data_IF_820958617213
#
_entry.id   IF_820958617213
#
_cell.length_a   1.000
_cell.length_b   1.000
_cell.length_c   1.000
_cell.angle_alpha   90.00
_cell.angle_beta   90.00
_cell.angle_gamma   90.00
#
_symmetry.space_group_name_H-M   'P 1'
#
loop_
_entity.id
_entity.type
_entity.pdbx_description
1 polymer ?
#
# COMPACT_ATOMS: atom_id res chain seq x y z
N UNK A 1 -33.53 -22.26 -4.11
CA UNK A 1 -33.24 -21.62 -2.24
C UNK A 1 -32.43 -22.02 -1.52
N UNK A 2 -32.13 -23.68 -1.55
CA UNK A 2 -31.37 -24.32 -0.52
C UNK A 2 -30.00 -24.39 -0.49
N UNK A 3 -29.24 -23.79 -1.03
CA UNK A 3 -27.98 -23.92 -1.27
C UNK A 3 -27.15 -22.50 -0.81
N UNK A 4 -27.83 -21.69 -1.17
CA UNK A 4 -27.68 -20.34 -1.15
C UNK A 4 -27.61 -20.11 0.66
N UNK A 5 -28.42 -20.28 1.38
CA UNK A 5 -28.85 -20.03 2.62
C UNK A 5 -28.20 -20.93 3.50
N UNK A 6 -27.75 -22.04 2.95
CA UNK A 6 -26.99 -23.25 4.11
C UNK A 6 -25.91 -22.74 4.06
N UNK A 7 -24.94 -22.32 2.68
CA UNK A 7 -23.46 -21.41 2.66
C UNK A 7 -23.53 -20.68 3.92
N UNK A 8 -24.58 -19.30 3.63
CA UNK A 8 -24.51 -18.18 4.40
C UNK A 8 -25.27 -18.55 5.78
N UNK A 9 -25.61 -19.34 5.92
CA UNK A 9 -25.32 -19.94 7.80
C UNK A 9 -24.59 -20.26 8.40
N UNK A 10 -23.57 -21.23 7.28
CA UNK A 10 -22.46 -21.65 7.89
C UNK A 10 -21.07 -20.93 7.98
N UNK A 11 -21.44 -19.63 7.28
CA UNK A 11 -19.96 -18.87 6.80
C UNK A 11 -20.31 -17.70 7.80
N UNK A 12 -21.54 -17.09 8.80
CA UNK A 12 -22.11 -16.53 9.41
C UNK A 12 -21.77 -17.20 11.22
N UNK A 13 -22.14 -18.34 11.11
CA UNK A 13 -21.92 -18.98 12.40
C UNK A 13 -20.61 -19.15 12.79
N UNK A 14 -19.53 -19.37 11.28
CA UNK A 14 -18.04 -19.33 11.38
C UNK A 14 -17.17 -18.09 11.45
N UNK A 15 -18.15 -16.97 10.99
CA UNK A 15 -16.97 -15.93 11.14
C UNK A 15 -18.13 -14.46 11.99
N UNK A 16 -18.19 -15.18 13.40
CA UNK A 16 -18.95 -14.39 14.01
C UNK A 16 -18.31 -13.32 14.61
N UNK A 17 -18.53 -11.94 14.50
CA UNK A 17 -17.32 -10.73 14.41
C UNK A 17 -17.22 -10.89 16.40
N UNK A 18 -18.39 -11.05 17.39
CA UNK A 18 -18.23 -10.70 18.49
C UNK A 18 -16.95 -11.87 19.07
N UNK A 19 -16.13 -12.81 18.44
CA UNK A 19 -15.26 -13.32 19.02
C UNK A 19 -13.79 -13.07 18.41
N UNK A 20 -13.78 -11.98 17.55
CA UNK A 20 -12.76 -11.73 17.22
C UNK A 20 -12.15 -10.40 17.79
N UNK A 21 -12.47 -10.15 18.59
CA UNK A 21 -12.09 -8.71 19.91
C UNK A 21 -11.31 -9.92 20.90
N UNK A 22 -10.90 -10.85 21.01
CA UNK A 22 -10.33 -11.67 22.08
C UNK A 22 -8.80 -12.01 21.90
N UNK A 23 -8.85 -12.27 20.70
CA UNK A 23 -7.64 -12.46 19.92
C UNK A 23 -6.76 -11.80 19.06
N UNK A 24 -6.87 -10.39 19.07
CA UNK A 24 -5.91 -10.18 18.68
C UNK A 24 -4.45 -9.63 19.27
N UNK A 25 -4.48 -10.37 20.49
CA UNK A 25 -3.35 -9.85 21.26
C UNK A 25 -2.20 -11.50 20.71
N UNK A 26 -2.06 -12.37 20.22
CA UNK A 26 -1.90 -13.96 20.25
C UNK A 26 -0.92 -14.06 18.96
N UNK A 27 -0.47 -13.20 18.23
CA UNK A 27 -0.02 -13.50 16.74
C UNK A 27 1.25 -12.34 16.62
N UNK A 28 1.74 -11.24 17.31
CA UNK A 28 2.83 -10.36 17.62
C UNK A 28 3.67 -11.08 18.51
N UNK A 29 4.78 -11.51 17.76
CA UNK A 29 6.41 -11.83 18.86
C UNK A 29 6.10 -10.73 20.04
N UNK A 30 6.05 -10.95 21.16
CA UNK A 30 5.88 -9.96 22.67
C UNK A 30 7.30 -9.88 22.95
N UNK A 31 8.24 -8.96 22.08
CA UNK A 31 9.51 -8.01 22.83
C UNK A 31 8.23 -7.12 23.96
N UNK A 32 8.62 -7.52 25.29
CA UNK A 32 8.10 -6.60 26.13
C UNK A 32 8.99 -5.24 25.97
N UNK A 33 8.03 -4.12 25.48
CA UNK A 33 7.73 -3.15 25.85
C UNK A 33 7.82 -2.48 24.57
N UNK A 34 6.39 -1.28 24.80
CA UNK A 34 5.68 -0.42 24.11
C UNK A 34 5.75 -0.31 22.44
N UNK A 35 5.78 -1.62 21.77
CA UNK A 35 5.93 -2.17 20.71
C UNK A 35 4.37 -1.66 20.05
N UNK A 36 4.22 -0.36 18.98
CA UNK A 36 3.46 -0.37 18.20
C UNK A 36 3.08 -1.42 17.22
N UNK A 37 1.94 -2.26 17.31
CA UNK A 37 1.85 -3.44 16.70
C UNK A 37 1.55 -2.14 15.03
N UNK A 38 1.41 -2.93 14.01
CA UNK A 38 1.82 -2.13 12.38
C UNK A 38 0.21 -1.81 12.31
N UNK A 39 -0.68 -2.87 12.40
CA UNK A 39 -2.43 -2.46 12.34
C UNK A 39 -2.31 -1.10 13.49
N UNK A 40 -2.07 -0.52 14.54
CA UNK A 40 -1.94 0.34 15.49
C UNK A 40 -1.00 1.45 14.81
N UNK A 41 -0.32 1.41 14.07
CA UNK A 41 0.69 2.57 13.16
C UNK A 41 -0.47 2.71 12.53
N UNK A 42 -0.52 1.95 11.58
CA UNK A 42 -1.67 2.30 10.69
C UNK A 42 -2.97 3.09 10.62
N UNK A 43 -3.49 2.84 11.71
CA UNK A 43 -5.10 3.68 12.20
C UNK A 43 -4.21 4.79 13.17
N UNK A 44 -2.86 4.85 13.62
CA UNK A 44 -2.91 6.08 14.37
C UNK A 44 -1.72 6.88 13.77
N UNK A 45 -0.52 6.60 12.91
CA UNK A 45 0.21 7.33 12.39
C UNK A 45 0.22 8.03 11.04
N UNK A 46 0.03 9.01 10.17
CA UNK A 46 -0.15 9.83 9.15
C UNK A 46 0.80 8.93 8.16
N UNK A 47 1.63 8.82 8.39
CA UNK A 47 2.52 8.66 7.48
C UNK A 47 2.73 7.51 7.17
N UNK A 48 2.09 6.27 8.16
CA UNK A 48 2.17 4.99 7.82
C UNK A 48 0.53 4.81 7.13
N UNK A 49 -0.08 5.33 7.41
CA UNK A 49 -1.85 5.29 6.88
C UNK A 49 -1.42 5.95 5.65
N UNK A 50 -0.98 6.79 5.29
CA UNK A 50 -1.10 7.46 3.91
C UNK A 50 0.24 6.65 3.13
N UNK A 51 1.10 6.47 3.51
CA UNK A 51 1.88 5.17 3.02
C UNK A 51 1.73 4.04 2.33
N UNK A 52 0.91 3.27 3.45
CA UNK A 52 0.27 2.11 3.04
C UNK A 52 -0.46 2.20 2.09
N UNK A 53 -1.98 2.98 2.15
CA UNK A 53 -3.59 3.65 1.35
C UNK A 53 -2.86 3.70 0.04
N UNK A 54 -1.50 4.82 -0.14
CA UNK A 54 -1.12 4.68 -1.71
C UNK A 54 -0.67 3.82 -2.55
N UNK A 55 -0.29 2.58 -1.83
CA UNK A 55 0.27 1.75 -2.34
C UNK A 55 -0.78 0.40 -2.60
N UNK A 56 -1.87 -0.37 -1.32
CA UNK A 56 -2.83 -0.44 -1.42
C UNK A 56 -4.06 0.13 -2.57
N UNK A 57 -4.36 1.07 -2.61
CA UNK A 57 -4.93 2.16 -3.71
C UNK A 57 -4.57 1.30 -5.09
N UNK A 58 -3.10 1.93 -5.55
CA UNK A 58 -2.42 1.82 -6.70
C UNK A 58 -2.87 0.23 -6.96
N UNK A 59 -2.57 -0.82 -6.17
CA UNK A 59 -2.74 -2.05 -6.51
C UNK A 59 -3.93 -2.62 -6.80
N UNK A 60 -5.30 -2.40 -5.79
CA UNK A 60 -6.20 -2.36 -6.29
C UNK A 60 -7.25 -1.98 -6.97
N UNK A 61 -6.37 -0.91 -7.96
CA UNK A 61 -7.44 -0.25 -8.96
C UNK A 61 -6.69 -1.03 -10.16
N UNK A 62 -5.58 -1.82 -10.27
CA UNK A 62 -5.39 -2.60 -11.49
C UNK A 62 -6.81 -4.20 -12.04
N UNK A 63 -7.00 -4.35 -12.59
CA UNK A 63 -7.79 -5.10 -13.16
C UNK A 63 -7.31 -6.26 -13.98
N UNK A 64 -7.49 -7.36 -13.95
CA UNK A 64 -7.25 -8.58 -14.28
C UNK A 64 -7.55 -9.57 -15.52
N UNK A 65 -6.78 -9.80 -16.40
CA UNK A 65 -7.11 -10.36 -17.59
C UNK A 65 -6.66 -12.15 -17.21
N UNK A 66 -7.85 -12.80 -17.60
CA UNK A 66 -7.62 -14.48 -16.83
C UNK A 66 -7.46 -14.99 -18.14
N UNK A 67 -6.55 -15.10 -18.72
CA UNK A 67 -5.97 -16.15 -20.36
C UNK A 67 -6.16 -17.40 -19.90
N UNK A 68 -5.91 -17.99 -21.12
CA UNK A 68 -6.17 -19.86 -20.88
C UNK A 68 -5.44 -20.73 -20.02
N UNK A 69 -6.22 -21.81 -19.54
CA UNK A 69 -5.22 -22.64 -18.76
C UNK A 69 -3.85 -23.04 -18.86
N UNK A 70 -2.99 -23.14 -18.45
CA UNK A 70 -1.82 -23.11 -18.37
C UNK A 70 -1.42 -24.66 -17.72
N UNK A 71 -1.71 -24.97 -16.48
CA UNK A 71 -1.46 -25.94 -15.81
C UNK A 71 -2.82 -26.75 -14.60
N UNK A 72 -2.89 -27.74 -14.07
CA UNK A 72 -3.45 -27.51 -13.25
C UNK A 72 -3.30 -27.11 -11.91
N UNK A 73 -3.71 -26.48 -11.69
CA UNK A 73 -3.78 -25.71 -10.35
C UNK A 73 -4.64 -26.70 -9.18
N UNK A 74 -4.49 -25.92 -8.09
CA UNK A 74 -4.92 -26.63 -6.55
C UNK A 74 -6.00 -26.69 -6.68
N UNK A 75 -7.27 -25.74 -7.14
CA UNK A 75 -8.42 -26.13 -6.94
C UNK A 75 -8.65 -26.52 -8.48
N UNK A 76 -9.61 -27.76 -8.29
CA UNK A 76 -9.93 -28.27 -9.73
C UNK A 76 -11.36 -27.18 -9.81
N UNK A 77 -11.97 -27.69 -11.44
CA UNK A 77 -13.15 -27.01 -12.00
C UNK A 77 -13.40 -25.51 -11.65
N UNK A 78 -12.38 -24.66 -11.33
CA UNK A 78 -12.61 -23.39 -11.81
C UNK A 78 -12.79 -23.13 -13.19
N UNK A 79 -13.53 -22.27 -13.24
CA UNK A 79 -14.02 -21.70 -15.12
C UNK A 79 -13.08 -20.62 -15.03
N UNK A 80 -12.41 -20.45 -16.67
CA UNK A 80 -11.93 -19.42 -16.78
C UNK A 80 -12.97 -17.75 -16.50
N UNK A 81 -13.96 -17.36 -16.93
CA UNK A 81 -15.02 -16.92 -17.22
C UNK A 81 -15.39 -16.23 -15.61
N UNK A 82 -15.77 -17.83 -14.76
CA UNK A 82 -15.55 -17.46 -13.35
C UNK A 82 -14.44 -16.65 -12.21
N UNK A 83 -12.88 -17.04 -12.66
CA UNK A 83 -12.04 -16.41 -12.35
C UNK A 83 -12.14 -14.98 -12.29
N UNK A 84 -12.66 -15.09 -13.53
CA UNK A 84 -12.10 -13.29 -14.06
C UNK A 84 -13.46 -12.74 -13.61
N UNK A 85 -14.32 -13.13 -13.51
CA UNK A 85 -15.56 -12.65 -12.91
C UNK A 85 -15.28 -12.39 -11.09
N UNK A 86 -14.92 -13.54 -10.52
CA UNK A 86 -14.27 -12.92 -8.87
C UNK A 86 -13.20 -12.38 -8.47
N UNK A 87 -12.63 -11.99 -9.81
CA UNK A 87 -11.28 -10.96 -9.68
C UNK A 87 -11.35 -9.33 -9.82
N UNK A 88 -12.46 -9.54 -11.19
CA UNK A 88 -12.84 -7.95 -11.84
C UNK A 88 -13.98 -7.24 -10.86
N UNK A 89 -15.02 -8.24 -10.60
CA UNK A 89 -15.94 -7.85 -10.72
C UNK A 89 -16.76 -8.34 -9.38
N UNK A 90 -17.15 -9.45 -8.68
CA UNK A 90 -17.64 -9.45 -7.43
C UNK A 90 -16.87 -11.03 -6.95
N UNK A 91 -15.94 -11.02 -6.44
CA UNK A 91 -15.28 -11.77 -5.23
C UNK A 91 -16.37 -12.44 -4.20
N UNK A 92 -17.34 -11.86 -4.20
CA UNK A 92 -18.13 -12.23 -3.02
C UNK A 92 -19.98 -11.84 -2.48
N UNK A 93 -20.94 -11.94 -2.50
CA UNK A 93 -22.09 -11.40 -2.58
C UNK A 93 -21.99 -9.86 -1.53
N UNK A 94 -20.75 -9.50 -0.69
CA UNK A 94 -20.65 -8.70 0.03
C UNK A 94 -19.87 -7.40 -0.10
N UNK A 95 -19.07 -7.79 -1.33
CA UNK A 95 -17.56 -6.85 -1.31
C UNK A 95 -17.23 -6.59 -2.88
N UNK A 96 -17.35 -5.33 -3.37
CA UNK A 96 -16.85 -5.17 -4.84
C UNK A 96 -15.67 -5.86 -4.75
N UNK A 97 -14.87 -6.08 -6.28
CA UNK A 97 -13.49 -6.47 -6.05
C UNK A 97 -12.59 -5.53 -5.98
N UNK A 98 -12.80 -4.08 -5.88
CA UNK A 98 -11.96 -3.00 -5.77
C UNK A 98 -11.78 -3.29 -4.14
N UNK A 99 -12.70 -2.88 -3.32
CA UNK A 99 -12.83 -3.43 -1.61
C UNK A 99 -11.84 -4.48 -1.07
N UNK A 100 -12.32 -5.90 -2.02
CA UNK A 100 -11.43 -7.09 -1.34
C UNK A 100 -10.14 -6.79 -1.66
N UNK A 101 -9.66 -6.48 -3.20
CA UNK A 101 -8.28 -5.95 -3.58
C UNK A 101 -7.65 -5.12 -2.33
N UNK A 102 -8.72 -4.16 -1.81
CA UNK A 102 -7.48 -3.44 -0.91
C UNK A 102 -7.44 -4.23 0.04
N UNK A 103 -8.70 -4.93 1.05
CA UNK A 103 -8.15 -5.79 2.28
C UNK A 103 -6.56 -6.53 2.33
N UNK A 104 -7.22 -7.32 0.95
CA UNK A 104 -6.00 -8.36 0.77
C UNK A 104 -4.56 -7.43 0.60
N UNK A 105 -4.52 -6.45 -0.39
CA UNK A 105 -3.34 -5.77 -0.03
C UNK A 105 -2.37 -4.61 0.89
N UNK A 106 -3.85 -4.58 2.01
CA UNK A 106 -3.61 -4.22 2.70
C UNK A 106 -2.77 -5.49 4.16
N UNK A 107 -3.06 -6.27 4.36
CA UNK A 107 -2.60 -7.21 4.89
C UNK A 107 -1.11 -7.69 4.47
N UNK A 108 -0.99 -7.59 3.16
CA UNK A 108 0.07 -8.09 2.56
C UNK A 108 1.34 -7.20 3.12
N UNK A 109 0.39 -5.42 3.01
CA UNK A 109 2.34 -4.71 3.27
C UNK A 109 2.15 -4.76 5.05
N UNK A 110 0.76 -5.07 5.41
CA UNK A 110 0.90 -4.94 6.90
C UNK A 110 1.72 -5.88 7.92
N UNK A 111 1.19 -7.19 7.72
CA UNK A 111 1.38 -8.78 7.85
C UNK A 111 2.07 -9.41 7.06
N UNK A 112 2.45 -8.60 5.85
CA UNK A 112 3.30 -9.72 5.09
C UNK A 112 2.79 -10.96 4.58
N UNK A 113 1.82 -11.41 4.75
CA UNK A 113 0.29 -12.40 4.83
C UNK A 113 -0.98 -12.48 4.19
N UNK A 114 -1.28 -12.52 3.10
CA UNK A 114 -2.77 -12.87 2.63
C UNK A 114 -3.17 -14.39 2.74
N UNK A 115 -4.43 -14.60 3.42
CA UNK A 115 -5.27 -15.48 3.41
C UNK A 115 -6.64 -15.59 2.76
N UNK A 116 -7.42 -15.86 1.83
CA UNK A 116 -8.11 -15.99 1.09
C UNK A 116 -9.00 -17.56 0.58
N UNK A 117 -10.24 -17.36 1.85
CA UNK A 117 -11.13 -18.84 1.66
C UNK A 117 -11.75 -18.93 0.49
N UNK A 118 -11.89 -19.96 0.21
CA UNK A 118 -13.01 -20.43 -1.21
C UNK A 118 -13.77 -21.39 -1.28
N UNK A 119 -14.62 -21.40 -1.30
CA UNK A 119 -15.97 -21.99 -0.72
C UNK A 119 -16.13 -22.74 -2.08
N UNK A 120 -15.80 -22.59 -3.14
CA UNK A 120 -15.91 -23.35 -4.41
C UNK A 120 -16.66 -22.64 -5.12
N UNK A 121 -17.31 -21.30 -4.85
CA UNK A 121 -17.84 -20.33 -5.55
C UNK A 121 -17.47 -18.67 -5.21
N UNK A 122 -17.32 -17.94 -4.05
CA UNK A 122 -16.70 -17.07 -3.99
C UNK A 122 -15.66 -16.94 -2.67
N UNK A 123 -15.16 -16.03 -2.70
CA UNK A 123 -13.86 -16.05 -2.30
C UNK A 123 -13.91 -14.77 -1.32
N UNK A 124 -13.40 -15.36 0.30
CA UNK A 124 -13.92 -14.58 1.52
C UNK A 124 -12.21 -13.81 1.82
N UNK A 125 -12.08 -12.88 2.34
CA UNK A 125 -10.69 -12.48 2.78
C UNK A 125 -10.71 -12.40 4.50
N UNK A 126 -9.67 -13.59 4.78
CA UNK A 126 -9.46 -13.61 6.02
C UNK A 126 -8.33 -13.27 6.79
N UNK A 127 -8.54 -11.98 7.62
CA UNK A 127 -7.98 -11.21 8.23
C UNK A 127 -6.22 -12.00 8.75
N UNK A 128 -5.30 -11.13 8.22
CA UNK A 128 -3.79 -12.23 8.59
C UNK A 128 -3.74 -12.27 10.15
N UNK A 129 -3.90 -11.55 11.14
CA UNK A 129 -3.65 -11.25 11.71
C UNK A 129 -4.30 -12.56 12.90
N UNK A 130 -5.35 -13.11 12.14
CA UNK A 130 -6.47 -13.79 13.01
C UNK A 130 -6.11 -15.20 12.48
N UNK A 131 -5.10 -15.79 11.42
CA UNK A 131 -5.24 -17.06 11.17
C UNK A 131 -4.02 -17.34 11.14
N UNK A 132 -3.85 -18.99 12.06
CA UNK A 132 -2.81 -19.56 12.30
C UNK A 132 -2.46 -20.54 11.39
N UNK A 133 -1.11 -20.62 11.32
CA UNK A 133 -1.16 -22.25 10.04
C UNK A 133 0.02 -23.14 10.76
N UNK A 134 -1.06 -24.18 10.86
CA UNK A 134 -0.07 -25.63 11.57
C UNK A 134 0.29 -26.32 10.69
N UNK A 135 1.79 -26.58 10.73
CA UNK A 135 2.60 -27.28 10.00
C UNK A 135 2.30 -28.22 10.50
N UNK A 136 3.51 -29.46 9.38
CA UNK A 136 4.07 -30.80 9.85
C UNK A 136 4.51 -31.49 8.84
N UNK A 137 5.96 -32.08 9.59
CA UNK A 137 7.22 -32.64 9.27
C UNK A 137 6.67 -33.11 7.25
N UNK A 138 5.86 -33.19 6.64
CA UNK A 138 5.28 -34.59 6.00
C UNK A 138 4.87 -33.51 4.58
N UNK A 139 3.87 -32.72 5.13
CA UNK A 139 2.83 -31.54 4.07
C UNK A 139 3.40 -30.07 4.28
N UNK A 140 4.13 -29.70 4.88
CA UNK A 140 4.85 -28.73 5.20
C UNK A 140 3.36 -27.55 6.25
N UNK A 141 2.41 -27.58 5.42
CA UNK A 141 1.25 -26.53 6.35
C UNK A 141 0.05 -27.62 5.93
N UNK A 142 -0.40 -27.90 7.06
CA UNK A 142 -1.49 -29.25 7.57
C UNK A 142 -2.91 -28.69 7.50
N UNK A 143 -2.93 -27.28 7.78
CA UNK A 143 -4.39 -26.93 8.00
C UNK A 143 -3.82 -25.19 8.00
N UNK A 144 -4.81 -24.51 7.62
CA UNK A 144 -4.71 -23.12 8.41
C UNK A 144 -5.72 -22.71 9.69
N UNK A 145 -6.13 -22.32 11.00
CA UNK A 145 -6.60 -22.50 12.08
C UNK A 145 -7.48 -20.71 12.14
N UNK A 146 -8.36 -20.38 11.56
CA UNK A 146 -9.22 -19.21 11.83
C UNK A 146 -9.95 -19.08 12.92
N UNK A 147 -9.17 -17.69 14.03
CA UNK A 147 -9.86 -17.28 15.42
C UNK A 147 -9.58 -18.59 16.37
N UNK A 148 -8.39 -19.33 16.05
CA UNK A 148 -8.43 -20.33 16.81
C UNK A 148 -9.25 -21.85 17.58
N UNK A 149 -10.31 -21.40 16.16
CA UNK A 149 -11.66 -22.53 16.49
C UNK A 149 -12.17 -23.14 15.02
N UNK A 150 -12.19 -22.57 13.54
CA UNK A 150 -11.87 -22.81 12.55
C UNK A 150 -11.10 -22.79 11.72
N UNK A 151 -11.17 -24.35 11.65
CA UNK A 151 -10.22 -25.05 10.44
C UNK A 151 -10.15 -25.24 9.25
N UNK A 152 -9.32 -24.84 8.05
CA UNK A 152 -9.22 -24.71 6.75
C UNK A 152 -8.41 -25.80 6.43
N UNK A 153 -8.21 -26.71 5.30
CA UNK A 153 -7.64 -27.28 4.37
C UNK A 153 -6.73 -26.41 4.08
N UNK A 154 -5.44 -26.92 2.98
CA UNK A 154 -4.61 -26.04 2.58
C UNK A 154 -5.32 -26.13 1.25
N UNK A 155 -5.98 -26.52 0.28
CA UNK A 155 -6.98 -26.64 -0.84
C UNK A 155 -8.20 -25.77 -0.57
N UNK A 156 -8.62 -25.34 0.72
CA UNK A 156 -9.53 -24.45 0.66
C UNK A 156 -9.02 -22.69 0.99
N UNK A 157 -7.96 -22.58 1.21
CA UNK A 157 -7.57 -21.06 1.24
C UNK A 157 -6.16 -20.81 0.24
N UNK A 158 -6.43 -19.95 -0.60
CA UNK A 158 -5.45 -19.49 -1.63
C UNK A 158 -4.10 -18.44 -0.45
N UNK A 159 -3.25 -18.84 -0.52
CA UNK A 159 -2.59 -18.22 0.75
C UNK A 159 -1.42 -18.11 -0.58
N UNK A 160 -0.57 -16.48 0.01
CA UNK A 160 0.48 -15.72 -0.46
C UNK A 160 1.01 -15.24 0.34
N UNK A 161 2.19 -14.50 0.34
CA UNK A 161 2.95 -14.13 1.28
C UNK A 161 4.17 -13.03 0.85
N UNK A 162 4.34 -12.20 1.49
CA UNK A 162 6.04 -11.51 1.21
C UNK A 162 7.07 -12.09 1.58
N UNK A 163 8.16 -11.82 1.66
CA UNK A 163 9.50 -12.11 1.50
C UNK A 163 9.75 -12.41 3.22
N UNK A 164 10.50 -13.35 3.65
CA UNK A 164 10.86 -13.47 5.01
C UNK A 164 12.38 -14.70 4.98
N UNK A 165 12.95 -13.37 6.32
CA UNK A 165 13.97 -14.44 6.27
C UNK A 165 14.13 -15.69 7.53
N UNK A 166 13.17 -15.19 8.21
CA UNK A 166 13.18 -15.94 9.70
C UNK A 166 11.54 -16.91 8.99
N UNK A 167 10.98 -17.14 7.96
CA UNK A 167 10.14 -18.31 8.48
C UNK A 167 9.77 -18.75 6.98
N UNK A 168 9.86 -19.74 6.79
CA UNK A 168 9.37 -20.40 5.13
C UNK A 168 8.07 -20.45 5.53
N UNK A 169 7.06 -20.60 6.32
CA UNK A 169 5.99 -20.41 6.04
C UNK A 169 4.84 -18.68 6.25
N UNK A 170 5.87 -18.05 6.87
CA UNK A 170 5.22 -16.93 6.87
C UNK A 170 5.69 -15.68 6.73
N UNK A 171 6.22 -14.49 5.60
CA UNK A 171 6.00 -13.56 5.25
C UNK A 171 6.30 -12.30 6.78
N UNK A 172 6.91 -11.25 6.39
CA UNK A 172 7.37 -10.16 6.82
C UNK A 172 6.75 -9.13 6.80
N UNK A 173 6.55 -7.99 7.56
CA UNK A 173 5.37 -6.84 7.12
C UNK A 173 6.65 -6.30 6.66
N UNK A 174 6.28 -5.36 5.02
CA UNK A 174 7.14 -4.38 4.90
C UNK A 174 7.57 -3.23 5.99
N UNK A 175 6.66 -2.80 6.84
CA UNK A 175 7.18 -1.73 7.75
C UNK A 175 7.57 -2.25 8.92
N UNK A 176 8.38 -3.64 8.78
CA UNK A 176 9.69 -4.53 9.69
C UNK A 176 10.82 -3.17 9.83
N UNK A 177 11.19 -3.14 9.25
CA UNK A 177 12.78 -2.08 8.98
C UNK A 177 12.48 -0.66 9.13
N UNK A 178 10.77 -0.31 9.15
CA UNK A 178 10.83 0.83 9.68
C UNK A 178 10.20 0.98 10.89
N UNK A 179 10.42 -0.01 11.67
CA UNK A 179 9.67 -0.08 12.95
C UNK A 179 9.94 0.59 14.34
N UNK A 180 11.49 1.42 14.23
CA UNK A 180 12.00 2.06 15.06
C UNK A 180 11.61 3.59 14.72
N UNK A 181 11.35 3.75 13.43
CA UNK A 181 10.88 5.22 13.13
C UNK A 181 9.34 5.17 13.13
N UNK A 182 8.83 4.60 13.25
CA UNK A 182 7.34 4.05 13.30
C UNK A 182 7.13 4.56 15.55
N UNK A 183 7.91 3.51 15.97
CA UNK A 183 7.95 4.10 17.65
C UNK A 183 8.59 5.50 18.16
N UNK A 184 9.80 5.95 16.99
CA UNK A 184 10.11 7.20 17.80
C UNK A 184 8.98 8.12 17.63
N UNK A 185 8.28 7.81 16.41
CA UNK A 185 7.37 9.26 15.95
C UNK A 185 6.13 8.86 16.81
N UNK A 186 5.89 8.24 16.67
CA UNK A 186 4.64 7.89 17.85
C UNK A 186 4.81 8.39 19.15
N UNK A 187 5.85 7.90 19.91
CA UNK A 187 6.31 8.48 21.05
C UNK A 187 6.68 10.29 21.03
N UNK A 188 6.76 10.77 19.82
CA UNK A 188 7.04 12.19 19.85
C UNK A 188 5.36 12.94 19.51
N UNK A 189 4.96 12.29 19.24
CA UNK A 189 3.34 12.44 18.89
C UNK A 189 3.06 12.10 20.42
N UNK A 190 3.13 11.57 20.73
CA UNK A 190 2.08 11.13 22.36
C UNK A 190 3.06 12.44 23.31
N UNK A 191 4.49 12.26 23.29
CA UNK A 191 4.96 13.41 24.43
C UNK A 191 4.07 14.86 24.02
N UNK A 192 4.37 15.17 22.59
CA UNK A 192 3.42 16.40 22.20
C UNK A 192 2.30 16.75 22.61
N UNK A 193 1.41 16.02 22.58
CA UNK A 193 -0.09 15.63 22.56
C UNK A 193 -0.13 16.07 24.32
N UNK A 194 0.79 15.12 25.28
CA UNK A 194 0.62 15.05 26.41
C UNK A 194 1.48 16.47 26.90
N UNK A 195 2.19 17.24 26.56
CA UNK A 195 2.73 18.42 26.81
C UNK A 195 2.05 19.55 26.45
N UNK A 196 0.92 19.43 25.19
CA UNK A 196 -0.46 20.59 25.34
C UNK A 196 -1.63 19.77 26.20
N UNK A 197 -1.58 18.72 26.30
CA UNK A 197 -2.65 18.72 27.66
C UNK A 197 -2.52 19.37 28.76
N UNK A 198 -1.07 19.42 29.06
CA UNK A 198 -0.09 19.49 30.25
C UNK A 198 -0.10 21.15 30.12
N UNK A 199 -1.21 22.09 29.54
CA UNK A 199 -0.60 23.80 29.41
C UNK A 199 0.88 23.97 28.66
N UNK A 200 1.86 23.19 27.95
CA UNK A 200 2.72 23.72 27.30
C UNK A 200 3.92 23.97 28.60
N UNK A 201 4.05 23.28 30.44
CA UNK A 201 4.80 24.06 30.69
C UNK A 201 5.97 22.77 31.22
N UNK A 202 6.61 22.25 31.06
CA UNK A 202 8.10 21.27 31.19
C UNK A 202 7.83 21.46 32.84
N UNK A 203 8.12 20.18 33.60
CA UNK A 203 7.99 20.27 35.00
C UNK A 203 8.30 21.43 36.18
N UNK A 204 7.53 21.54 36.40
CA UNK A 204 7.31 22.90 37.52
C UNK A 204 8.03 22.25 39.25
N UNK A 205 9.20 22.79 39.41
CA UNK A 205 9.86 22.82 40.70
C UNK A 205 8.99 23.92 41.38
N UNK A 206 8.29 23.68 42.17
CA UNK A 206 8.48 24.66 43.46
C UNK A 206 9.34 24.16 44.34
N UNK A 207 10.09 25.33 45.05
CA UNK A 207 11.30 25.64 45.75
C UNK A 207 10.73 26.06 46.82
N UNK A 208 11.20 25.99 47.89
CA UNK A 208 11.07 26.70 49.12
C UNK A 208 12.18 26.75 50.31
N UNK A 209 12.95 28.38 51.22
CA UNK A 209 13.56 28.16 52.23
C UNK A 209 13.34 27.56 53.44
N UNK A 210 11.89 26.83 53.67
CA UNK A 210 11.45 26.37 54.60
C UNK A 210 11.58 24.96 54.41
N UNK A 211 11.88 24.20 55.21
CA UNK A 211 11.37 22.68 55.25
C UNK A 211 10.02 22.46 55.63
N UNK A 212 9.35 21.85 54.75
CA UNK A 212 8.21 21.32 54.58
C UNK A 212 8.14 19.55 54.77
N UNK A 213 7.23 19.12 56.00
CA UNK A 213 6.70 18.05 56.42
C UNK A 213 5.97 17.26 55.23
N UNK A 214 5.58 16.33 55.22
CA UNK A 214 5.39 15.53 54.07
C UNK A 214 4.04 15.64 53.84
N UNK A 215 2.79 16.11 55.07
CA UNK A 215 1.75 16.13 55.07
C UNK A 215 1.32 17.79 54.37
N UNK A 216 2.48 18.67 54.56
CA UNK A 216 2.17 20.22 53.64
C UNK A 216 2.87 19.98 52.16
N UNK A 217 3.76 18.71 51.95
CA UNK A 217 3.97 19.04 50.51
C UNK A 217 2.65 18.69 49.18
N UNK A 218 2.45 16.94 50.25
CA UNK A 218 1.15 16.57 49.70
C UNK A 218 -0.36 18.03 49.83
N UNK A 219 -0.31 18.72 50.94
CA UNK A 219 -1.47 19.90 50.60
C UNK A 219 -0.99 21.19 49.63
N UNK A 220 0.14 21.43 49.29
CA UNK A 220 1.13 22.21 48.53
C UNK A 220 0.33 21.84 47.52
N UNK A 221 0.73 20.50 46.51
CA UNK A 221 0.50 19.96 45.44
C UNK A 221 -1.15 19.54 44.95
N UNK A 222 -1.62 19.04 46.14
CA UNK A 222 -3.23 18.87 45.68
C UNK A 222 -3.83 20.60 45.63
N UNK A 223 -3.21 21.46 46.54
CA UNK A 223 -3.87 22.47 45.84
C UNK A 223 -3.22 23.29 44.89
N UNK A 224 -2.21 23.23 44.37
CA UNK A 224 -1.54 23.66 43.42
C UNK A 224 -2.79 22.59 41.94
N UNK A 225 -2.61 21.76 42.30
CA UNK A 225 -3.33 21.02 40.91
C UNK A 225 -4.61 21.23 41.27
N UNK A 226 -5.32 21.13 42.00
CA UNK A 226 -6.66 21.93 41.73
C UNK A 226 -7.13 23.28 41.35
N UNK A 227 -5.88 24.43 41.53
CA UNK A 227 -6.08 25.09 40.98
C UNK A 227 -5.49 25.52 39.14
N UNK A 228 -4.36 24.72 39.27
CA UNK A 228 -3.58 24.70 37.98
C UNK A 228 -3.74 23.78 37.09
N UNK A 229 -4.86 23.06 36.96
CA UNK A 229 -5.48 21.89 36.58
C UNK A 229 -5.45 22.46 35.02
N UNK A 230 -4.41 21.76 33.87
CA UNK A 230 -4.62 22.15 32.71
C UNK A 230 -5.60 21.28 31.88
N UNK A 231 -6.05 20.37 32.39
CA UNK A 231 -7.65 19.56 31.48
C UNK A 231 -8.90 20.77 31.97
N UNK A 232 -8.75 21.24 32.77
CA UNK A 232 -9.95 22.55 33.37
C UNK A 232 -9.81 23.92 32.46
N UNK A 233 -8.87 23.87 32.23
CA UNK A 233 -8.50 25.40 31.88
C UNK A 233 -7.70 26.47 32.77
N UNK A 234 -7.74 25.95 33.58
CA UNK A 234 -7.49 27.02 35.44
C UNK A 234 -6.26 27.97 34.95
N UNK A 235 -6.76 29.10 34.92
CA UNK A 235 -6.08 30.47 34.35
C UNK A 235 -6.20 31.29 35.81
N UNK A 236 -6.35 30.49 36.65
CA UNK A 236 -6.85 31.41 38.07
C UNK A 236 -5.33 31.31 38.80
N UNK A 237 -5.29 33.08 38.88
CA UNK A 237 -3.35 32.66 39.51
C UNK A 237 -3.71 32.42 40.88
N UNK A 238 -2.42 31.53 41.32
CA UNK A 238 -2.20 30.75 42.12
C UNK A 238 -1.34 32.30 43.37
N UNK A 239 -1.70 32.38 44.66
CA UNK A 239 -0.58 32.68 45.77
C UNK A 239 0.29 31.70 46.07
N UNK A 240 1.19 31.95 45.79
CA UNK A 240 2.46 31.49 46.47
C UNK A 240 2.84 32.17 47.93
N UNK A 241 2.78 31.91 49.30
CA UNK A 241 3.22 31.71 50.64
C UNK A 241 4.14 31.27 50.83
N UNK A 242 4.94 31.18 52.37
CA UNK A 242 5.72 30.47 52.46
C UNK A 242 7.50 30.13 51.80
N UNK A 243 7.22 31.50 51.25
CA UNK A 243 8.63 31.51 49.98
C UNK A 243 9.07 30.65 49.40
N UNK A 244 7.46 30.00 48.65
CA UNK A 244 7.49 29.31 47.28
C UNK A 244 7.88 29.40 46.28
N UNK A 245 8.77 29.49 45.71
CA UNK A 245 9.37 29.98 44.50
C UNK A 245 8.84 28.94 43.19
N UNK A 246 8.04 29.14 42.18
CA UNK A 246 8.10 28.18 41.13
C UNK A 246 9.56 28.73 40.25
N UNK A 247 9.91 27.45 40.02
CA UNK A 247 11.31 27.30 38.97
C UNK A 247 10.59 26.22 37.84
N UNK A 248 11.15 26.67 36.56
CA UNK A 248 10.81 25.98 35.34
C UNK A 248 12.02 25.27 35.45
N UNK A 249 12.06 23.45 35.17
CA UNK A 249 13.43 22.60 35.05
C UNK A 249 13.54 22.93 33.89
N UNK A 250 13.42 23.23 33.39
CA UNK A 250 13.51 23.12 31.25
C UNK A 250 13.73 24.38 30.92
N UNK A 251 14.33 25.21 31.12
CA UNK A 251 15.05 26.35 30.12
C UNK A 251 14.97 26.20 28.18
N UNK A 252 14.82 24.85 28.56
CA UNK A 252 14.69 24.25 26.87
C UNK A 252 13.81 24.51 25.88
N UNK A 253 13.51 25.73 25.21
CA UNK A 253 12.53 25.64 24.32
C UNK A 253 11.91 24.66 23.30
N UNK A 254 10.73 24.55 23.24
CA UNK A 254 10.20 23.76 22.38
C UNK A 254 11.05 23.57 21.14
N UNK A 255 11.38 24.54 20.85
CA UNK A 255 12.04 24.41 19.40
C UNK A 255 13.46 24.19 19.39
N UNK A 256 14.06 24.38 20.45
CA UNK A 256 15.09 23.95 20.91
C UNK A 256 15.71 22.62 20.37
N UNK A 257 14.56 21.41 20.78
CA UNK A 257 14.53 19.97 20.35
C UNK A 257 13.90 19.86 19.26
N UNK A 258 14.40 20.95 17.98
CA UNK A 258 14.00 20.52 16.35
C UNK A 258 12.53 19.09 16.14
N UNK A 259 11.66 19.31 16.89
CA UNK A 259 10.39 18.46 16.88
C UNK A 259 9.84 17.99 15.15
N UNK A 260 9.74 19.32 14.84
CA UNK A 260 9.29 19.18 13.13
C UNK A 260 9.97 18.82 12.33
N UNK A 261 11.89 18.84 12.51
CA UNK A 261 12.35 18.67 11.43
C UNK A 261 12.66 16.54 11.76
N UNK A 262 12.77 16.35 12.96
CA UNK A 262 12.58 15.44 13.67
C UNK A 262 11.49 13.94 13.21
N UNK A 263 10.04 14.80 13.18
CA UNK A 263 9.01 13.99 12.51
C UNK A 263 8.64 14.16 11.54
N UNK A 264 9.30 14.90 10.40
CA UNK A 264 9.73 15.05 9.19
C UNK A 264 10.56 13.93 8.75
N UNK A 265 11.53 13.95 9.15
CA UNK A 265 12.74 13.07 9.12
C UNK A 265 12.32 11.65 9.73
N UNK A 266 11.54 11.09 10.37
CA UNK A 266 11.40 9.93 10.38
C UNK A 266 9.63 9.52 9.67
N UNK A 267 9.19 10.12 9.07
CA UNK A 267 7.67 10.06 8.09
C UNK A 267 8.44 10.07 6.48
N UNK A 268 9.42 10.61 6.14
CA UNK A 268 10.11 10.32 4.97
C UNK A 268 10.88 8.93 5.35
N UNK A 269 11.32 8.63 5.98
CA UNK A 269 12.24 6.94 6.12
C UNK A 269 11.15 6.56 6.27
N UNK A 270 9.74 5.96 6.76
CA UNK A 270 8.69 5.64 6.77
C UNK A 270 8.41 5.38 5.44
N UNK A 271 8.00 5.95 4.40
CA UNK A 271 7.60 6.34 3.22
C UNK A 271 8.84 5.71 2.28
N UNK A 272 10.04 5.91 2.97
CA UNK A 272 11.29 5.21 1.52
C UNK A 272 10.96 3.88 2.01
N UNK A 273 11.03 3.41 3.10
CA UNK A 273 10.83 1.91 3.70
C UNK A 273 9.37 1.21 2.65
N UNK A 274 8.58 1.73 2.31
CA UNK A 274 7.34 1.44 1.85
C UNK A 274 7.94 1.48 0.01
N UNK A 275 8.71 2.20 -0.03
CA UNK A 275 8.72 2.67 -1.12
C UNK A 275 8.27 3.61 -2.41
N UNK A 276 7.60 4.72 -1.28
CA UNK A 276 6.85 5.56 -1.92
C UNK A 276 7.90 7.03 -1.74
N UNK A 277 7.81 7.08 -3.63
CA UNK A 277 8.75 8.17 -3.45
C UNK A 277 8.59 9.93 -2.89
N UNK A 278 9.47 9.94 -1.65
CA UNK A 278 8.50 11.54 -0.93
C UNK A 278 8.11 12.65 -1.22
N UNK A 279 8.35 13.21 -3.00
CA UNK A 279 8.20 13.86 -3.93
C UNK A 279 6.54 13.87 -4.03
N UNK A 280 5.54 12.64 -4.03
CA UNK A 280 4.93 12.19 -3.85
C UNK A 280 3.57 12.99 -3.14
N UNK A 281 4.63 13.20 -2.09
CA UNK A 281 3.80 13.64 -0.74
C UNK A 281 4.01 15.45 -0.18
N UNK A 282 5.08 16.16 -0.74
CA UNK A 282 5.46 17.32 -0.90
C UNK A 282 4.49 18.08 -1.76
N UNK A 283 4.32 17.62 -2.99
CA UNK A 283 3.80 18.15 -3.95
C UNK A 283 5.10 18.72 -5.05
N UNK A 284 4.73 18.93 -6.05
CA UNK A 284 5.89 19.15 -6.96
C UNK A 284 5.50 19.91 -8.52
N UNK A 285 6.40 20.45 -9.10
CA UNK A 285 5.82 20.41 -10.17
C UNK A 285 5.51 19.57 -11.33
N UNK A 286 4.73 19.35 -12.12
CA UNK A 286 4.62 17.77 -13.20
C UNK A 286 5.49 17.36 -13.97
N UNK A 287 6.58 18.34 -14.35
CA UNK A 287 7.74 17.58 -14.47
C UNK A 287 8.56 16.50 -13.74
N UNK A 288 8.22 16.84 -12.25
CA UNK A 288 8.83 15.45 -11.66
C UNK A 288 8.09 14.66 -11.13
N UNK A 289 6.95 15.31 -10.76
CA UNK A 289 5.75 13.94 -10.55
C UNK A 289 5.65 12.68 -11.33
N UNK A 290 5.38 13.04 -12.44
CA UNK A 290 5.03 11.66 -13.43
C UNK A 290 6.57 10.36 -13.55
N UNK A 291 7.36 11.21 -13.58
CA UNK A 291 8.90 9.83 -13.97
C UNK A 291 8.31 9.22 -12.44
N UNK A 292 8.38 10.09 -11.04
CA UNK A 292 8.57 9.26 -9.57
C UNK A 292 7.17 8.63 -9.27
N UNK A 293 6.32 8.90 -10.16
CA UNK A 293 4.80 8.26 -9.84
C UNK A 293 5.18 6.65 -11.02
N UNK A 294 5.64 6.90 -12.48
CA UNK A 294 6.14 5.69 -13.12
C UNK A 294 6.65 4.59 -11.89
N UNK A 295 8.08 5.37 -11.94
CA UNK A 295 8.92 4.55 -10.74
C UNK A 295 8.30 3.87 -9.39
N UNK A 296 7.37 4.49 -9.02
CA UNK A 296 6.48 3.80 -7.58
C UNK A 296 5.62 2.77 -8.32
N UNK A 297 4.88 2.66 -8.93
CA UNK A 297 4.44 2.03 -10.28
C UNK A 297 5.17 0.91 -10.28
N UNK A 298 6.59 0.75 -11.05
CA UNK A 298 7.45 -0.35 -11.51
C UNK A 298 8.01 -0.85 -10.16
N UNK A 299 8.37 -0.18 -9.46
CA UNK A 299 9.18 -0.87 -8.17
C UNK A 299 8.87 -0.85 -6.84
N UNK A 300 7.66 -0.57 -6.87
CA UNK A 300 6.60 -1.16 -5.56
C UNK A 300 5.31 -1.46 -6.05
N UNK A 301 4.36 -0.96 -6.85
CA UNK A 301 3.24 -1.79 -6.60
C UNK A 301 3.23 -2.91 -7.93
N UNK A 302 3.71 -2.76 -8.77
CA UNK A 302 3.69 -4.07 -10.07
C UNK A 302 4.32 -5.51 -9.14
N UNK A 303 5.52 -5.40 -8.60
CA UNK A 303 6.28 -6.80 -7.52
C UNK A 303 5.03 -6.78 -6.56
N UNK A 304 4.20 -6.34 -5.64
CA UNK A 304 2.93 -7.06 -4.91
C UNK A 304 2.22 -7.37 -5.76
N UNK A 305 1.54 -7.03 -6.88
CA UNK A 305 0.78 -7.26 -7.64
C UNK A 305 1.57 -8.94 -8.31
N UNK A 306 2.56 -8.94 -8.82
CA UNK A 306 3.17 -10.24 -9.34
C UNK A 306 3.24 -11.19 -8.75
N UNK A 307 3.47 -10.69 -7.26
CA UNK A 307 3.26 -11.40 -6.02
C UNK A 307 1.51 -12.31 -6.39
N UNK A 308 0.38 -11.42 -6.16
CA UNK A 308 -0.50 -11.74 -6.22
C UNK A 308 -1.17 -12.49 -7.43
N UNK A 309 -0.43 -12.45 -8.97
CA UNK A 309 -1.04 -12.93 -9.94
C UNK A 309 -0.27 -14.32 -9.58
N UNK A 310 0.96 -14.30 -9.37
CA UNK A 310 1.58 -15.57 -9.36
C UNK A 310 1.47 -17.01 -8.28
N UNK A 311 0.82 -16.22 -7.71
CA UNK A 311 -0.20 -16.89 -6.59
C UNK A 311 -1.25 -17.65 -6.96
N UNK A 312 -2.08 -16.71 -7.58
CA UNK A 312 -3.57 -16.79 -8.45
C UNK A 312 -3.25 -18.16 -9.48
N UNK A 313 -2.05 -18.03 -10.26
CA UNK A 313 -1.63 -18.84 -11.29
C UNK A 313 -1.42 -20.80 -10.79
N UNK A 314 -0.78 -20.23 -9.67
CA UNK A 314 -0.28 -21.74 -9.02
C UNK A 314 -1.57 -22.28 -8.61
N UNK A 315 -2.83 -21.21 -8.14
CA UNK A 315 -3.62 -21.63 -7.31
C UNK A 315 -4.81 -22.38 -8.26
N UNK A 316 -5.10 -21.85 -9.44
CA UNK A 316 -6.15 -21.86 -10.18
C UNK A 316 -5.72 -22.40 -11.41
N UNK A 317 -4.26 -22.49 -11.46
CA UNK A 317 -3.72 -22.83 -13.03
C UNK A 317 -4.06 -22.01 -14.51
N UNK A 318 -4.70 -21.01 -14.19
CA UNK A 318 -4.52 -20.20 -15.26
C UNK A 318 -3.87 -18.77 -15.56
N UNK A 319 -3.29 -18.65 -16.81
CA UNK A 319 -2.49 -17.19 -16.86
C UNK A 319 -2.94 -16.49 -16.87
N UNK A 320 -2.75 -15.22 -16.04
CA UNK A 320 -3.38 -13.97 -15.23
C UNK A 320 -1.92 -12.75 -15.72
N UNK A 321 -2.57 -11.80 -16.28
CA UNK A 321 -2.05 -10.65 -16.57
C UNK A 321 -3.04 -9.48 -16.02
N UNK A 322 -2.25 -8.76 -15.41
CA UNK A 322 -2.65 -7.12 -14.74
C UNK A 322 -2.69 -6.18 -15.94
N UNK A 323 -3.73 -5.47 -15.84
CA UNK A 323 -4.18 -4.77 -17.15
C UNK A 323 -3.57 -3.41 -16.87
N UNK A 324 -2.42 -3.15 -17.70
CA UNK A 324 -2.20 -1.57 -17.18
C UNK A 324 -2.28 -0.77 -17.98
N UNK A 325 -3.42 -0.97 -18.72
CA UNK A 325 -3.55 0.11 -19.74
C UNK A 325 -4.25 1.33 -19.13
N UNK A 326 -5.36 0.90 -18.10
CA UNK A 326 -5.37 2.11 -17.53
C UNK A 326 -5.37 3.36 -16.67
N UNK A 327 -3.79 2.40 -16.53
CA UNK A 327 -3.04 3.51 -15.33
C UNK A 327 -2.05 4.44 -16.17
N UNK A 328 -2.65 5.67 -16.21
CA UNK A 328 -1.62 6.63 -17.10
C UNK A 328 -0.37 6.99 -17.02
N UNK A 329 -0.03 6.75 -15.64
CA UNK A 329 1.38 6.47 -15.18
C UNK A 329 2.46 5.18 -15.72
N UNK A 330 2.13 4.38 -16.20
CA UNK A 330 2.78 3.57 -17.06
C UNK A 330 2.43 3.21 -18.33
N UNK A 331 1.70 4.25 -19.03
CA UNK A 331 1.61 4.62 -20.27
C UNK A 331 2.20 5.56 -20.61
N UNK A 332 3.07 5.13 -22.25
CA UNK A 332 4.08 6.24 -23.00
C UNK A 332 3.26 7.61 -23.15
N UNK A 333 4.35 8.56 -22.63
CA UNK A 333 3.37 10.23 -22.78
C UNK A 333 2.76 10.35 -24.67
N UNK A 334 1.78 10.68 -24.53
CA UNK A 334 1.41 10.86 -26.25
C UNK A 334 2.11 11.32 -27.00
N UNK A 335 3.10 12.54 -26.87
CA UNK A 335 4.07 12.43 -27.64
C UNK A 335 4.99 11.82 -27.52
N UNK A 336 5.46 11.17 -27.18
CA UNK A 336 6.61 9.92 -27.26
C UNK A 336 5.89 8.96 -28.42
N UNK A 337 4.45 8.68 -28.20
CA UNK A 337 3.95 7.37 -28.74
C UNK A 337 3.87 8.56 -30.17
N UNK A 338 3.26 9.60 -30.53
CA UNK A 338 3.15 10.08 -31.81
C UNK A 338 4.30 10.32 -32.15
N UNK A 339 5.74 10.48 -31.86
CA UNK A 339 6.66 11.00 -32.05
C UNK A 339 7.36 9.78 -32.70
N UNK A 340 7.09 8.41 -31.73
CA UNK A 340 7.57 7.38 -32.25
C UNK A 340 6.75 6.63 -33.46
N UNK A 341 5.51 6.66 -33.49
CA UNK A 341 5.00 6.38 -35.03
C UNK A 341 5.06 7.31 -35.83
N UNK A 342 5.33 8.45 -35.65
CA UNK A 342 5.76 9.60 -36.84
C UNK A 342 7.14 8.86 -36.82
N UNK A 343 8.36 8.37 -36.60
CA UNK A 343 9.48 7.58 -36.91
C UNK A 343 9.57 6.41 -37.51
N UNK A 344 8.99 5.69 -37.19
CA UNK A 344 8.58 4.36 -37.98
C UNK A 344 8.12 4.33 -39.04
N UNK A 345 6.65 5.21 -39.68
CA UNK A 345 6.09 5.69 -40.55
C UNK A 345 6.96 6.91 -41.51
N UNK A 346 8.17 7.36 -40.95
CA UNK A 346 9.13 8.13 -42.12
C UNK A 346 10.12 7.38 -42.34
N UNK A 347 10.49 6.37 -41.52
CA UNK A 347 11.89 5.65 -41.82
C UNK A 347 10.84 4.46 -42.80
N UNK A 348 9.85 4.21 -43.45
CA UNK A 348 9.49 3.31 -44.10
C UNK A 348 9.24 1.86 -43.24
N UNK A 349 8.63 1.92 -41.96
CA UNK A 349 8.59 0.60 -41.25
C UNK A 349 7.48 0.05 -40.84
N UNK A 350 6.39 1.00 -41.38
CA UNK A 350 5.22 0.54 -40.53
C UNK A 350 4.20 1.64 -42.10
N UNK A 351 3.01 1.75 -42.03
CA UNK A 351 2.17 2.23 -43.38
C UNK A 351 1.14 3.44 -42.39
N UNK A 352 0.77 4.42 -42.75
CA UNK A 352 -0.04 5.61 -42.17
C UNK A 352 -1.24 5.08 -41.17
N UNK A 353 -1.60 4.17 -42.48
CA UNK A 353 -3.14 3.26 -41.48
C UNK A 353 -2.47 2.23 -40.27
N UNK A 354 -1.63 2.01 -40.36
CA UNK A 354 -1.06 1.04 -39.51
C UNK A 354 -0.95 1.58 -37.70
N UNK A 355 0.10 3.00 -38.25
CA UNK A 355 0.35 3.73 -37.22
C UNK A 355 -1.34 4.37 -36.37
N UNK A 356 -2.14 4.44 -37.75
CA UNK A 356 -3.75 5.33 -36.84
C UNK A 356 -4.01 3.92 -36.36
N UNK A 357 -4.34 2.48 -36.53
CA UNK A 357 -5.18 1.56 -35.68
C UNK A 357 -4.29 1.28 -34.69
N UNK A 358 -2.97 1.37 -34.83
CA UNK A 358 -2.34 1.01 -33.67
C UNK A 358 -2.75 2.58 -32.26
N UNK A 359 -3.10 3.56 -32.51
CA UNK A 359 -3.49 4.87 -32.24
C UNK A 359 -4.82 5.35 -31.74
N UNK A 360 -5.44 3.80 -31.94
CA UNK A 360 -6.78 3.43 -32.01
C UNK A 360 -8.01 4.28 -32.92
N UNK A 361 -7.38 5.46 -34.28
CA UNK A 361 -7.82 6.17 -35.35
C UNK A 361 -8.36 5.05 -36.23
N UNK A 362 -9.24 5.32 -37.10
CA UNK A 362 -9.95 4.86 -37.98
C UNK A 362 -9.23 4.77 -39.66
N UNK A 363 -8.50 3.90 -40.23
CA UNK A 363 -7.72 3.54 -41.39
C UNK A 363 -8.33 4.54 -42.22
N UNK A 364 -7.76 5.27 -43.42
CA UNK A 364 -7.70 6.33 -44.05
C UNK A 364 -7.87 5.37 -45.59
N UNK A 365 -8.61 5.70 -46.80
CA UNK A 365 -7.81 4.99 -47.73
C UNK A 365 -6.63 5.78 -48.32
N UNK A 366 -5.86 4.67 -49.12
CA UNK A 366 -4.97 5.79 -49.87
C UNK A 366 -3.78 5.64 -48.62
N UNK A 367 -3.28 5.37 -47.59
CA UNK A 367 -2.68 5.11 -46.65
C UNK A 367 -2.16 3.92 -46.11
N UNK A 368 -1.81 2.84 -47.32
CA UNK A 368 -1.89 1.54 -46.86
C UNK A 368 -0.35 1.28 -47.40
N UNK A 369 0.56 1.82 -48.11
CA UNK A 369 1.34 1.97 -48.67
C UNK A 369 2.68 2.14 -47.52
N UNK A 370 4.07 1.87 -47.24
CA UNK A 370 4.37 2.29 -46.52
C UNK A 370 5.18 3.81 -47.62
N UNK A 371 5.84 4.57 -46.22
CA UNK A 371 6.52 5.75 -46.97
C UNK A 371 8.11 5.87 -47.05
N UNK A 372 8.59 5.56 -48.39
CA UNK A 372 10.04 5.73 -48.90
C UNK A 372 10.67 6.88 -48.33
N UNK A 373 11.51 7.40 -47.31
CA UNK A 373 12.04 7.97 -47.05
C UNK A 373 12.79 9.19 -48.51
N UNK A 374 12.70 10.28 -48.27
CA UNK A 374 12.93 11.84 -48.96
C UNK A 374 14.27 11.51 -50.08
N UNK A 375 14.89 11.14 -49.23
CA UNK A 375 16.86 10.76 -49.25
C UNK A 375 17.11 9.97 -50.24
N UNK A 376 15.93 8.28 -50.01
CA UNK A 376 15.97 7.21 -50.89
C UNK A 376 15.38 7.73 -51.94
N UNK A 377 14.20 7.90 -51.96
CA UNK A 377 13.02 8.82 -53.07
C UNK A 377 13.52 10.08 -53.99
N UNK A 378 14.74 10.38 -53.47
CA UNK A 378 14.75 11.42 -55.19
C UNK A 378 16.01 10.48 -56.01
N UNK A 379 16.00 9.32 -55.49
CA UNK A 379 17.17 8.77 -56.84
C UNK A 379 16.77 7.99 -57.87
N UNK A 380 15.58 7.76 -57.82
CA UNK A 380 14.48 6.67 -58.71
C UNK A 380 14.00 7.36 -59.84
N UNK A 381 13.76 6.67 -60.89
CA UNK A 381 12.64 7.43 -61.95
C UNK A 381 11.28 7.23 -61.30
N UNK A 382 10.49 6.44 -60.24
CA UNK A 382 9.52 6.10 -59.83
C UNK A 382 10.23 6.19 -58.51
N UNK A 383 9.59 7.26 -57.64
CA UNK A 383 9.41 7.62 -56.29
C UNK A 383 9.18 6.28 -55.23
N UNK A 384 8.60 5.45 -55.88
CA UNK A 384 7.82 4.30 -55.03
C UNK A 384 9.00 2.84 -54.88
N UNK A 385 10.12 3.37 -55.77
CA UNK A 385 11.04 2.19 -56.36
C UNK A 385 12.33 2.67 -55.10
N UNK A 386 12.33 3.75 -54.96
CA UNK A 386 13.51 4.29 -54.29
C UNK A 386 14.54 5.28 -55.60
N UNK A 387 15.51 5.86 -54.75
CA UNK A 387 16.68 6.30 -55.86
C UNK A 387 16.69 7.24 -55.98
N UNK A 388 17.75 8.10 -57.08
CA UNK A 388 17.78 9.31 -57.18
C UNK A 388 16.96 9.93 -58.53
N UNK A 389 16.64 11.15 -58.47
CA UNK A 389 15.65 11.33 -59.67
C UNK A 389 16.57 11.50 -61.16
N UNK A 390 16.03 10.78 -62.22
CA UNK A 390 16.57 10.81 -63.33
C UNK A 390 17.28 12.19 -63.81
N UNK A 391 18.45 12.37 -64.45
CA UNK A 391 18.96 13.46 -64.91
C UNK A 391 18.36 13.88 -65.84
N UNK A 392 18.15 15.40 -66.10
CA UNK A 392 17.52 15.82 -67.54
C UNK A 392 17.88 15.70 -68.55
N UNK A 393 17.08 14.90 -69.60
CA UNK A 393 17.42 14.93 -70.77
C UNK A 393 17.81 16.07 -71.64
N UNK A 394 19.41 15.69 -71.94
CA UNK A 394 19.99 17.17 -72.45
C UNK A 394 19.03 17.25 -74.01
N UNK A 395 18.47 18.30 -74.14
CA UNK A 395 17.71 18.57 -75.33
C UNK A 395 18.84 18.66 -76.29
N UNK A 396 18.43 18.24 -77.46
CA UNK A 396 19.50 17.70 -78.38
C UNK A 396 19.39 18.85 -79.42
#
# INVERSE_FOLDING_TARGET
MGIYEKSMGWIREKLNPAQAAIYSESGVNQSTDQNLTYVRAFEKLEAVNRGVNMIVSAASSLDYDVKDKVADGIVTGMRQKQLNTLLNFRPNPYQSAYDFRQNIFTDLVLEGNVFIYYDGTFMYHLPAANVQIITDEKTFIKKFTYNGTVDFRPDEVFYFKDVSNDSIYRGSSRLQAAIRSINTLYSMQEFQESFFKNGAVFGLVLTTENTLGLLAKEKTINYWMSKYNPKTGGKRPVILDSGLKPHNIAESNFKDMDFDVSIRTHSEKIMQVLGVPPILLAGGNNANISPNLRLFYLETVMPIVKRFISALERFYGYDVEAITTTVSALQPELKDIASYHSTLVNAGIISPNEARLELRYVAKPGNDDLRIPANIAGSAANPSEGGAPPKPKEAK
#
